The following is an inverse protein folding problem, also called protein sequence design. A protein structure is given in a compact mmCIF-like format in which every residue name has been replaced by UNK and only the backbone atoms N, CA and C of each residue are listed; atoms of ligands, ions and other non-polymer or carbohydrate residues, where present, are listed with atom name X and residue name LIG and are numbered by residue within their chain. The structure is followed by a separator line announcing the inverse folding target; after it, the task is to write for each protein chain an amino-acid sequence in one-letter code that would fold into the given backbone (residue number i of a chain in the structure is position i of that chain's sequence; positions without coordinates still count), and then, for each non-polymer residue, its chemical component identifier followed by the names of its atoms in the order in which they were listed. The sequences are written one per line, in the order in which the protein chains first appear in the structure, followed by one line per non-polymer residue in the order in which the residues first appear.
data_IF_033772045411
#
_entry.id   IF_033772045411
#
_cell.length_a   1.000
_cell.length_b   1.000
_cell.length_c   1.000
_cell.angle_alpha   90.00
_cell.angle_beta   90.00
_cell.angle_gamma   90.00
#
_symmetry.space_group_name_H-M   'P 1'
#
loop_
_entity.id
_entity.type
_entity.pdbx_description
1 polymer ?
#
# COMPACT_ATOMS: atom_id res chain seq x y z
N UNK A 1 -25.27 -12.19 26.83
CA UNK A 1 -24.95 -10.78 27.02
C UNK A 1 -22.88 -11.19 27.12
N UNK A 2 -22.10 -11.85 26.21
CA UNK A 2 -20.95 -11.99 26.87
C UNK A 2 -20.37 -11.36 25.35
N UNK A 3 -20.91 -11.01 24.29
CA UNK A 3 -19.77 -10.77 23.18
C UNK A 3 -19.38 -9.38 23.01
N UNK A 4 -19.26 -8.37 24.15
CA UNK A 4 -19.43 -6.85 23.90
C UNK A 4 -17.94 -6.63 24.32
N UNK A 5 -16.73 -6.91 24.35
CA UNK A 5 -15.72 -6.62 24.97
C UNK A 5 -14.43 -6.97 24.44
N UNK A 6 -14.20 -6.96 22.96
CA UNK A 6 -13.00 -7.49 22.18
C UNK A 6 -13.26 -6.31 20.75
N UNK A 7 -13.47 -5.29 21.24
CA UNK A 7 -13.30 -4.18 19.72
C UNK A 7 -12.08 -3.33 20.70
N UNK A 8 -10.58 -3.72 21.07
CA UNK A 8 -9.48 -2.83 20.71
C UNK A 8 -9.92 -2.64 19.67
N UNK A 9 -9.89 -0.87 19.96
CA UNK A 9 -10.00 -0.35 18.64
C UNK A 9 -8.47 -0.55 17.74
N UNK A 10 -9.08 -1.14 16.56
CA UNK A 10 -7.72 -0.96 15.56
C UNK A 10 -7.04 0.16 15.29
N UNK A 11 -5.83 0.00 15.20
CA UNK A 11 -5.35 1.52 15.27
C UNK A 11 -5.30 1.46 13.37
N UNK A 12 -5.62 2.38 12.74
CA UNK A 12 -5.40 2.03 11.67
C UNK A 12 -3.76 2.15 10.87
N UNK A 13 -3.77 0.53 10.20
CA UNK A 13 -2.27 0.77 10.10
C UNK A 13 -1.95 1.65 8.84
N UNK A 14 -0.45 2.07 8.82
CA UNK A 14 0.25 2.81 7.84
C UNK A 14 0.75 2.03 6.82
N UNK A 15 0.44 2.40 5.64
CA UNK A 15 0.88 1.78 4.33
C UNK A 15 2.27 2.34 3.86
N UNK A 16 3.11 1.13 3.63
CA UNK A 16 4.28 1.67 2.77
C UNK A 16 4.74 1.07 1.69
N UNK A 17 5.08 1.51 0.61
CA UNK A 17 5.28 1.12 -0.82
C UNK A 17 6.92 1.35 -0.95
N UNK A 18 7.18 0.26 -1.43
CA UNK A 18 8.33 0.19 -2.15
C UNK A 18 8.91 0.49 -3.45
N UNK A 19 9.58 1.87 -3.82
CA UNK A 19 9.53 2.01 -5.29
C UNK A 19 10.55 1.81 -5.93
N UNK A 20 10.68 1.68 -7.01
CA UNK A 20 12.02 2.03 -7.90
C UNK A 20 12.48 1.25 -9.05
N UNK A 21 13.41 0.88 -9.89
CA UNK A 21 13.68 0.38 -10.92
C UNK A 21 14.24 -1.18 -10.79
N UNK A 22 13.74 -1.97 -11.58
CA UNK A 22 14.33 -3.04 -11.44
C UNK A 22 15.64 -3.50 -11.07
N UNK A 23 15.62 -4.74 -10.21
CA UNK A 23 17.05 -5.35 -9.53
C UNK A 23 17.84 -4.53 -8.90
N UNK A 24 17.31 -3.15 -8.43
CA UNK A 24 17.62 -2.50 -7.15
C UNK A 24 17.64 -2.96 -5.78
N UNK A 25 16.70 -4.38 -6.47
CA UNK A 25 16.50 -5.49 -4.34
C UNK A 25 15.02 -5.00 -3.58
N UNK A 26 13.93 -4.10 -4.61
CA UNK A 26 12.98 -4.03 -3.96
C UNK A 26 12.50 -5.42 -2.87
N UNK A 27 12.71 -6.63 -3.83
CA UNK A 27 11.81 -7.80 -3.55
C UNK A 27 12.66 -8.42 -2.03
N UNK A 28 13.82 -8.09 -2.38
CA UNK A 28 14.56 -8.34 -1.00
C UNK A 28 14.70 -7.26 0.06
N UNK A 29 14.44 -6.49 -0.07
CA UNK A 29 14.20 -5.66 1.07
C UNK A 29 12.53 -5.80 1.82
N UNK A 30 11.87 -6.13 0.84
CA UNK A 30 10.56 -6.47 1.20
C UNK A 30 10.48 -7.83 2.32
N UNK A 31 11.46 -8.70 1.47
CA UNK A 31 11.24 -10.23 2.36
C UNK A 31 11.72 -10.00 3.89
N UNK A 32 12.89 -9.11 3.78
CA UNK A 32 13.06 -8.68 4.74
C UNK A 32 12.96 -8.18 5.70
N UNK A 33 11.89 -7.16 5.29
CA UNK A 33 10.85 -6.28 6.29
C UNK A 33 9.93 -7.50 7.13
N UNK A 34 9.16 -8.15 5.76
CA UNK A 34 8.42 -9.32 6.52
C UNK A 34 8.93 -10.47 7.27
N UNK A 35 9.89 -10.97 6.83
CA UNK A 35 10.82 -11.64 7.85
C UNK A 35 10.79 -12.15 9.19
N UNK A 36 10.66 -11.09 9.80
CA UNK A 36 11.03 -10.80 10.88
C UNK A 36 9.30 -11.22 11.82
N UNK A 37 8.38 -11.41 10.94
CA UNK A 37 7.19 -11.59 11.62
C UNK A 37 6.47 -13.36 11.41
N UNK A 38 7.01 -13.39 10.20
CA UNK A 38 7.01 -14.42 10.10
C UNK A 38 7.28 -15.78 10.95
N UNK A 39 9.20 -15.45 11.81
CA UNK A 39 8.97 -16.67 12.55
C UNK A 39 8.25 -16.96 13.71
N UNK A 40 7.11 -16.24 14.37
CA UNK A 40 6.37 -16.29 14.89
C UNK A 40 4.92 -16.80 14.41
N UNK A 41 4.67 -17.24 13.12
CA UNK A 41 3.28 -17.87 12.49
C UNK A 41 4.10 -18.77 11.91
N UNK A 42 3.22 -20.00 12.11
CA UNK A 42 3.24 -21.70 11.20
C UNK A 42 3.24 -21.12 10.06
N UNK A 43 4.83 -21.35 9.02
CA UNK A 43 4.76 -22.33 7.87
C UNK A 43 3.68 -23.09 7.60
N UNK A 44 2.52 -23.07 6.65
CA UNK A 44 1.68 -23.63 6.13
C UNK A 44 2.62 -24.05 4.53
N UNK A 45 2.66 -25.60 4.25
CA UNK A 45 3.64 -25.34 2.75
C UNK A 45 2.24 -25.64 1.69
N UNK A 46 2.45 -24.48 0.71
CA UNK A 46 1.65 -24.54 -0.76
C UNK A 46 1.43 -23.38 -0.68
N UNK A 47 1.64 -22.26 0.06
CA UNK A 47 1.09 -20.72 -0.69
C UNK A 47 2.34 -20.67 -1.38
N UNK A 48 1.94 -20.20 -2.54
CA UNK A 48 2.78 -19.52 -3.59
C UNK A 48 3.44 -18.20 -3.31
N UNK A 49 5.07 -17.88 -4.12
CA UNK A 49 5.85 -16.88 -3.41
C UNK A 49 5.65 -15.82 -4.12
N UNK A 50 4.99 -15.37 -4.59
CA UNK A 50 4.12 -14.33 -5.66
C UNK A 50 3.74 -13.00 -3.84
N UNK A 51 4.02 -12.99 -2.94
CA UNK A 51 3.65 -12.09 -2.00
C UNK A 51 4.04 -11.18 -2.08
N UNK A 52 3.22 -10.08 -3.11
CA UNK A 52 4.01 -8.55 -2.71
C UNK A 52 3.72 -7.83 -1.84
N UNK A 53 3.04 -7.74 -0.75
CA UNK A 53 2.03 -7.49 0.24
C UNK A 53 2.44 -8.38 1.74
N UNK A 54 2.45 -7.67 2.72
CA UNK A 54 3.16 -7.97 3.76
C UNK A 54 3.21 -7.23 5.15
N UNK A 55 2.76 -7.90 6.53
CA UNK A 55 3.07 -6.86 7.46
C UNK A 55 4.31 -6.99 7.95
N UNK A 56 5.11 -5.81 8.43
CA UNK A 56 5.69 -5.33 9.45
C UNK A 56 6.02 -5.03 10.81
N UNK A 57 6.20 -4.96 11.74
CA UNK A 57 6.45 -3.97 13.00
C UNK A 57 8.10 -3.70 13.25
N UNK A 58 7.76 -2.64 13.44
CA UNK A 58 9.05 -2.07 14.39
C UNK A 58 8.64 -1.03 15.43
N UNK A 59 9.62 -1.22 16.68
CA UNK A 59 9.73 -0.33 17.37
C UNK A 59 7.91 -0.46 18.09
N UNK A 60 7.86 -1.17 17.93
CA UNK A 60 6.10 -1.65 18.27
C UNK A 60 5.04 -0.79 17.64
N UNK A 61 5.48 -0.37 16.45
CA UNK A 61 4.34 0.12 15.11
C UNK A 61 4.24 -0.82 14.37
N UNK A 62 2.88 -1.33 14.15
CA UNK A 62 2.31 -2.62 13.19
C UNK A 62 2.32 -1.12 12.13
N UNK A 63 2.47 -2.24 10.58
CA UNK A 63 2.34 -1.42 9.77
C UNK A 63 2.22 -2.14 8.26
N UNK A 64 1.98 -2.27 7.05
CA UNK A 64 1.60 -2.76 6.03
C UNK A 64 2.72 -2.41 4.57
N UNK A 65 3.55 -3.24 4.19
CA UNK A 65 4.89 -3.14 3.32
C UNK A 65 4.23 -3.86 1.78
N UNK A 66 4.70 -3.05 0.73
CA UNK A 66 3.93 -3.07 -0.63
C UNK A 66 5.03 -3.21 -1.45
N UNK A 67 5.73 -4.31 -2.03
CA UNK A 67 6.29 -4.21 -3.02
C UNK A 67 5.96 -3.94 -4.37
N UNK A 68 6.30 -3.19 -5.12
CA UNK A 68 5.70 -2.55 -6.71
C UNK A 68 6.69 -3.53 -7.92
N UNK A 69 7.70 -3.99 -7.57
CA UNK A 69 8.47 -4.79 -8.57
C UNK A 69 7.99 -6.19 -8.79
N UNK A 70 6.88 -6.33 -8.33
CA UNK A 70 6.53 -7.61 -8.39
C UNK A 70 5.43 -7.98 -9.60
N UNK A 71 5.22 -6.96 -10.00
CA UNK A 71 4.35 -6.72 -11.10
C UNK A 71 4.67 -6.56 -12.87
N UNK A 72 5.65 -6.52 -12.70
CA UNK A 72 6.40 -5.74 -14.19
C UNK A 72 6.77 -7.58 -14.43
N UNK A 73 5.81 -7.40 -16.13
CA UNK A 73 6.19 -8.67 -16.96
C UNK A 73 6.34 -8.14 -18.15
N UNK A 74 7.01 -7.58 -18.80
CA UNK A 74 7.42 -7.29 -20.11
C UNK A 74 8.77 -7.16 -20.71
N UNK A 75 8.81 -6.29 -21.87
CA UNK A 75 10.03 -6.03 -22.57
C UNK A 75 10.38 -4.75 -22.35
N UNK A 76 12.00 -4.61 -22.71
CA UNK A 76 12.52 -3.13 -21.88
C UNK A 76 11.94 -2.07 -22.33
N UNK A 77 10.48 -1.43 -23.77
CA UNK A 77 10.31 -0.73 -24.42
C UNK A 77 9.02 -0.56 -23.57
N UNK A 78 8.70 -1.40 -22.42
CA UNK A 78 6.81 -1.30 -22.28
C UNK A 78 7.44 -0.37 -20.26
N UNK A 79 8.98 -0.54 -20.02
CA UNK A 79 9.09 -0.91 -18.56
C UNK A 79 9.02 1.01 -18.24
N UNK A 80 9.26 1.99 -18.53
CA UNK A 80 9.15 3.03 -18.08
C UNK A 80 7.83 3.41 -17.85
N UNK A 81 6.82 3.32 -18.55
CA UNK A 81 5.42 3.65 -18.76
C UNK A 81 4.84 2.62 -17.17
N UNK A 82 4.93 1.32 -17.37
CA UNK A 82 4.78 0.89 -16.14
C UNK A 82 5.31 1.05 -14.96
N UNK A 83 6.69 1.36 -14.91
CA UNK A 83 7.04 2.16 -13.58
C UNK A 83 6.27 3.47 -12.92
N UNK A 84 6.71 4.18 -13.64
CA UNK A 84 5.86 5.63 -13.45
C UNK A 84 4.24 5.58 -13.06
N UNK A 85 3.57 4.49 -13.77
CA UNK A 85 2.21 4.21 -13.41
C UNK A 85 2.56 2.91 -11.99
N UNK A 86 3.73 2.38 -11.86
CA UNK A 86 3.37 1.70 -9.87
C UNK A 86 4.17 2.86 -9.16
N UNK A 87 4.67 3.94 -9.11
CA UNK A 87 5.28 4.93 -8.66
C UNK A 87 4.09 5.54 -8.23
N UNK A 88 3.03 6.17 -9.27
CA UNK A 88 1.66 7.14 -9.57
C UNK A 88 1.13 6.11 -8.63
N UNK A 89 0.65 4.99 -8.31
CA UNK A 89 -0.31 4.53 -7.94
C UNK A 89 0.22 4.65 -6.61
N UNK A 90 1.93 4.10 -6.14
CA UNK A 90 2.32 4.01 -4.75
C UNK A 90 2.45 5.27 -3.91
N UNK A 91 2.22 6.67 -4.65
CA UNK A 91 1.99 7.62 -4.29
C UNK A 91 0.25 8.32 -4.10
N UNK A 92 -0.36 7.68 -4.43
CA UNK A 92 -1.64 7.61 -4.18
C UNK A 92 -2.13 6.93 -2.76
N UNK A 93 -1.28 5.36 -2.93
CA UNK A 93 -1.79 4.59 -1.82
C UNK A 93 -1.33 4.29 -0.64
N UNK A 94 0.19 4.53 -0.43
CA UNK A 94 1.15 4.59 0.70
C UNK A 94 1.01 6.11 1.65
N UNK A 95 0.98 5.70 2.58
CA UNK A 95 1.60 6.72 3.78
C UNK A 95 2.76 7.17 3.81
N UNK A 96 3.73 6.09 3.55
CA UNK A 96 5.13 6.27 3.72
C UNK A 96 5.53 5.65 2.35
N UNK A 97 6.49 6.71 1.24
CA UNK A 97 7.25 5.75 0.50
C UNK A 97 8.67 5.71 0.41
N UNK A 98 9.01 4.20 0.35
CA UNK A 98 10.86 4.06 -0.01
C UNK A 98 11.00 4.01 -1.41
N UNK A 99 11.96 4.56 -1.86
CA UNK A 99 12.89 4.97 -3.23
C UNK A 99 13.83 4.11 -2.78
N UNK A 100 14.15 2.68 -3.53
CA UNK A 100 14.91 2.35 -3.38
C UNK A 100 15.73 2.51 -4.77
N UNK A 101 17.45 2.36 -4.47
CA UNK A 101 17.97 3.00 -6.38
C UNK A 101 19.49 1.90 -5.51
N UNK A 102 20.52 1.85 -6.21
CA UNK A 102 21.65 0.55 -6.55
C UNK A 102 22.74 1.62 -6.45
N UNK A 103 23.64 1.73 -5.57
CA UNK A 103 25.15 1.97 -5.35
C UNK A 103 25.76 1.46 -6.37
N UNK A 104 25.97 0.01 -6.71
CA UNK A 104 26.63 -0.24 -7.76
C UNK A 104 26.33 0.42 -9.28
N UNK A 105 25.13 0.33 -9.51
CA UNK A 105 25.13 1.17 -11.21
C UNK A 105 25.02 2.71 -11.05
N UNK A 106 24.98 3.16 -9.80
CA UNK A 106 25.05 4.61 -9.80
C UNK A 106 23.42 5.54 -10.18
N UNK A 107 23.22 6.85 -10.41
CA UNK A 107 22.18 7.19 -10.78
C UNK A 107 21.88 7.07 -12.00
N UNK A 108 20.68 5.96 -12.48
CA UNK A 108 20.23 5.89 -14.02
C UNK A 108 19.40 7.26 -14.34
N UNK A 109 18.99 6.91 -15.79
CA UNK A 109 18.01 8.20 -16.60
C UNK A 109 16.83 7.64 -15.71
N UNK A 110 16.01 6.84 -15.50
CA UNK A 110 14.72 6.06 -14.88
C UNK A 110 14.85 6.58 -13.46
N UNK A 111 16.02 6.47 -12.61
CA UNK A 111 15.89 6.56 -11.16
C UNK A 111 15.72 8.10 -11.21
N UNK A 112 16.40 9.12 -12.05
CA UNK A 112 16.05 10.52 -12.58
C UNK A 112 14.27 10.84 -12.64
N UNK A 113 14.26 9.62 -13.74
CA UNK A 113 12.64 9.93 -13.82
C UNK A 113 11.51 9.66 -12.53
N UNK A 114 11.86 8.81 -11.99
CA UNK A 114 11.30 8.33 -10.69
C UNK A 114 11.18 9.20 -9.33
N UNK A 115 12.37 9.94 -9.52
CA UNK A 115 12.82 11.06 -8.25
C UNK A 115 11.87 12.57 -8.71
N UNK A 116 12.07 12.40 -10.34
CA UNK A 116 11.08 13.95 -10.48
C UNK A 116 9.26 13.51 -10.37
N UNK A 117 8.98 12.35 -10.06
CA UNK A 117 7.77 12.51 -9.66
C UNK A 117 7.43 12.45 -8.14
N UNK A 118 8.71 11.85 -7.47
CA UNK A 118 8.23 11.47 -5.83
C UNK A 118 8.92 13.45 -5.06
N UNK A 119 9.81 13.93 -6.10
CA UNK A 119 9.43 15.26 -5.38
C UNK A 119 8.37 16.48 -5.40
N UNK A 120 7.48 15.67 -6.38
CA UNK A 120 5.92 16.47 -6.11
C UNK A 120 5.01 16.19 -5.28
N UNK A 121 5.20 15.09 -4.58
CA UNK A 121 4.83 14.78 -3.63
C UNK A 121 4.54 15.16 -2.41
N UNK A 122 3.83 15.37 -1.33
CA UNK A 122 3.51 15.70 -0.19
C UNK A 122 4.22 14.68 1.28
N UNK A 123 3.53 13.17 0.22
CA UNK A 123 4.06 12.51 1.54
C UNK A 123 5.47 12.14 1.29
N UNK A 124 5.63 11.65 2.58
CA UNK A 124 6.96 11.22 2.96
C UNK A 124 7.81 10.36 2.38
N UNK A 125 8.78 10.63 1.70
CA UNK A 125 9.81 9.83 0.31
C UNK A 125 11.18 9.63 1.21
N UNK A 126 11.59 8.57 1.45
CA UNK A 126 12.77 8.27 2.18
C UNK A 126 13.85 7.69 1.12
N UNK A 127 14.59 8.24 0.86
CA UNK A 127 15.91 7.59 -0.31
C UNK A 127 16.27 6.85 -0.19
N UNK A 128 16.06 5.59 -0.54
CA UNK A 128 17.17 4.06 0.14
C UNK A 128 18.37 3.47 -1.16
N UNK A 129 19.35 4.04 -0.76
CA UNK A 129 20.34 3.72 -1.32
C UNK A 129 21.02 1.94 -0.77
N UNK A 130 20.60 0.92 -2.04
CA UNK A 130 21.11 -0.30 -1.63
C UNK A 130 22.39 -0.80 -2.21
N UNK A 131 22.78 -2.22 -1.48
CA UNK A 131 24.14 -2.21 -1.88
C UNK A 131 25.45 -1.94 -1.64
N UNK A 132 25.03 -1.13 -0.14
CA UNK A 132 26.01 -0.75 -0.18
C UNK A 132 27.00 -1.60 1.33
N UNK A 133 27.83 -1.92 0.55
CA UNK A 133 27.81 -3.43 2.03
C UNK A 133 29.68 -2.94 2.27
N UNK A 134 30.33 -2.25 2.04
CA UNK A 134 31.71 -1.69 2.36
C UNK A 134 31.48 0.35 2.39
N UNK A 135 32.67 0.72 3.14
CA UNK A 135 32.89 1.71 3.49
C UNK A 135 33.36 2.72 2.00
N UNK A 136 33.57 2.17 0.46
CA UNK A 136 34.03 2.67 -0.31
C UNK A 136 32.70 3.12 -1.38
N UNK A 137 31.57 1.90 -1.20
CA UNK A 137 30.12 2.29 -1.62
C UNK A 137 29.34 3.06 -0.81
N UNK A 138 29.85 3.40 0.63
CA UNK A 138 29.64 4.39 1.24
C UNK A 138 29.61 6.17 1.11
N UNK A 139 31.02 6.13 0.04
CA UNK A 139 31.42 6.92 -0.40
C UNK A 139 30.77 7.32 -1.84
N UNK A 140 30.16 6.34 -2.63
CA UNK A 140 29.59 6.53 -3.84
C UNK A 140 28.56 6.65 -3.19
N UNK A 141 27.52 6.46 -2.38
CA UNK A 141 26.26 6.49 -2.14
C UNK A 141 26.23 8.51 -2.28
N UNK A 142 27.31 9.07 -1.64
CA UNK A 142 26.96 10.30 -1.72
C UNK A 142 26.55 11.12 -3.84
N UNK A 143 26.64 10.38 -4.31
CA UNK A 143 26.13 10.89 -5.98
C UNK A 143 24.30 11.08 -5.66
N UNK A 144 23.93 10.55 -4.81
CA UNK A 144 22.11 10.02 -4.81
C UNK A 144 21.38 11.43 -4.20
N UNK A 145 22.12 12.43 -3.57
CA UNK A 145 21.91 13.66 -3.03
C UNK A 145 21.43 14.44 -4.49
N UNK A 146 22.15 14.06 -5.46
CA UNK A 146 22.04 14.88 -6.83
C UNK A 146 20.17 14.29 -7.62
N UNK A 147 19.58 13.34 -6.86
CA UNK A 147 17.91 13.10 -6.99
C UNK A 147 17.45 14.28 -6.02
N UNK A 148 17.58 14.89 -5.37
CA UNK A 148 17.08 16.04 -4.71
C UNK A 148 16.00 15.69 -3.61
N UNK A 149 15.82 14.59 -3.10
CA UNK A 149 15.03 14.25 -2.09
C UNK A 149 15.55 14.28 -0.69
N UNK A 150 16.29 15.27 -0.68
CA UNK A 150 16.80 15.56 0.93
C UNK A 150 17.62 14.04 0.92
N UNK A 151 17.91 13.65 2.37
CA UNK A 151 18.50 12.86 3.40
C UNK A 151 18.84 11.54 3.03
N UNK A 152 19.64 10.33 2.37
CA UNK A 152 19.37 9.29 1.99
C UNK A 152 19.95 8.53 2.74
N UNK A 153 19.42 7.03 2.97
CA UNK A 153 19.27 5.97 4.06
C UNK A 153 20.41 4.65 3.66
N UNK A 154 21.31 4.19 3.59
CA UNK A 154 22.68 3.44 3.29
C UNK A 154 22.10 2.23 3.55
N UNK A 155 22.12 0.99 2.96
CA UNK A 155 21.85 -0.61 3.52
C UNK A 155 22.05 -1.38 2.61
N UNK A 156 22.07 -2.23 2.75
CA UNK A 156 22.66 -3.99 2.22
C UNK A 156 21.57 -4.51 2.69
N UNK A 157 20.52 -5.07 1.58
CA UNK A 157 19.47 -5.79 1.37
C UNK A 157 19.84 -7.09 2.13
N UNK A 158 21.09 -7.82 1.45
CA UNK A 158 21.28 -9.15 1.63
C UNK A 158 21.59 -9.63 2.82
N UNK A 159 22.57 -8.58 2.81
CA UNK A 159 23.41 -8.26 4.90
C UNK A 159 22.30 -7.96 5.93
N UNK A 160 21.76 -7.41 5.77
CA UNK A 160 20.59 -6.33 6.70
C UNK A 160 21.38 -5.01 7.18
N UNK A 161 23.09 -5.13 7.03
CA UNK A 161 23.25 -4.07 7.10
C UNK A 161 22.28 -2.79 6.79
N UNK A 162 22.50 -1.20 7.60
CA UNK A 162 21.71 -0.02 7.73
C UNK A 162 20.51 -0.27 7.93
N UNK A 163 19.89 -1.42 8.12
CA UNK A 163 18.10 -1.44 7.34
C UNK A 163 17.57 -0.84 8.77
N UNK A 164 18.19 -0.99 10.18
CA UNK A 164 17.87 -0.79 11.41
C UNK A 164 17.28 0.64 11.22
N UNK A 165 18.77 2.18 10.66
CA UNK A 165 18.36 3.18 10.59
C UNK A 165 17.27 3.18 9.41
N UNK A 166 17.20 2.89 8.27
CA UNK A 166 16.11 3.03 7.18
C UNK A 166 14.49 2.71 8.05
N UNK A 167 14.38 1.33 8.67
CA UNK A 167 12.89 1.32 9.56
C UNK A 167 12.57 2.15 10.52
N UNK A 168 13.74 3.21 11.25
CA UNK A 168 13.55 4.06 12.53
C UNK A 168 13.37 5.06 11.54
N UNK A 169 13.68 5.56 9.99
CA UNK A 169 13.00 6.40 9.57
C UNK A 169 11.87 6.18 8.85
N UNK A 170 10.94 4.93 8.67
CA UNK A 170 10.00 4.46 8.12
C UNK A 170 9.14 4.88 9.19
N UNK A 171 9.49 4.20 10.42
CA UNK A 171 8.06 4.98 11.88
C UNK A 171 8.08 6.24 11.95
N UNK A 172 9.74 6.84 12.15
CA UNK A 172 9.46 8.42 12.45
C UNK A 172 8.81 9.20 11.37
N UNK A 173 8.36 8.71 9.95
CA UNK A 173 8.17 9.49 8.98
C UNK A 173 6.34 9.31 8.73
N UNK A 174 6.03 8.03 9.46
CA UNK A 174 4.64 7.99 9.67
C UNK A 174 3.93 9.23 9.96
N UNK A 175 2.45 9.53 9.48
CA UNK A 175 1.69 10.55 9.74
C UNK A 175 0.89 10.64 11.35
N UNK A 176 1.15 11.43 12.00
CA UNK A 176 0.09 11.78 13.32
C UNK A 176 -1.04 11.88 12.79
N UNK A 177 -1.26 10.42 13.06
CA UNK A 177 -2.94 10.47 12.83
C UNK A 177 -4.13 11.10 13.72
N UNK A 178 -4.97 12.16 13.55
CA UNK A 178 -5.78 12.95 14.51
C UNK A 178 -6.39 11.80 15.33
N UNK A 179 -6.46 12.78 16.64
CA UNK A 179 -7.24 11.18 18.09
C UNK A 179 -9.16 11.76 17.03
N UNK A 180 -9.37 11.59 15.96
CA UNK A 180 -10.96 12.13 15.67
C UNK A 180 -11.74 11.53 16.49
N UNK A 181 -12.09 12.50 17.67
CA UNK A 181 -13.54 12.49 18.00
C UNK A 181 -14.32 11.99 16.58
N UNK A 182 -14.44 10.85 16.43
CA UNK A 182 -15.74 10.51 15.28
C UNK A 182 -16.80 10.35 15.96
N UNK A 183 -17.49 10.84 15.78
CA UNK A 183 -19.11 10.36 15.87
C UNK A 183 -19.83 9.11 15.43
N UNK A 184 -18.67 9.23 14.82
CA UNK A 184 -19.32 7.48 14.03
C UNK A 184 -18.27 6.89 14.27
N UNK A 185 -17.07 6.77 15.39
CA UNK A 185 -15.75 5.84 15.62
C UNK A 185 -16.75 4.56 15.71
N UNK A 186 -17.79 4.35 16.47
CA UNK A 186 -18.67 2.91 17.06
C UNK A 186 -19.40 2.09 16.07
N UNK A 187 -19.26 2.89 15.21
CA UNK A 187 -19.78 1.85 13.57
C UNK A 187 -18.89 1.05 12.72
N UNK A 188 -19.20 0.17 12.88
CA UNK A 188 -19.00 -1.44 11.89
C UNK A 188 -18.66 -0.73 10.63
N UNK A 189 -17.50 -1.11 10.03
CA UNK A 189 -16.46 -0.51 8.67
C UNK A 189 -16.58 -1.32 8.03
N UNK A 190 -17.34 -1.63 6.61
CA UNK A 190 -17.36 -2.67 5.86
C UNK A 190 -16.55 -2.17 4.58
N UNK A 191 -15.69 -3.24 3.93
CA UNK A 191 -14.78 -3.07 2.80
C UNK A 191 -15.26 -4.13 1.66
N UNK A 192 -15.78 -3.56 0.43
CA UNK A 192 -15.96 -3.68 -0.78
C UNK A 192 -14.27 -4.26 -1.34
N UNK A 193 -14.08 -5.93 -1.34
CA UNK A 193 -13.11 -5.63 -2.35
C UNK A 193 -13.22 -6.90 -3.20
N UNK A 194 -12.22 -7.26 -3.87
CA UNK A 194 -12.33 -7.91 -5.53
C UNK A 194 -11.80 -7.60 -6.58
N UNK A 195 -11.83 -8.68 -7.55
CA UNK A 195 -10.99 -8.16 -8.77
C UNK A 195 -11.10 -7.26 -9.56
N UNK A 196 -11.01 -6.76 -10.76
CA UNK A 196 -11.65 -5.55 -11.27
C UNK A 196 -13.16 -6.32 -12.05
N UNK A 197 -14.02 -6.00 -12.46
CA UNK A 197 -15.51 -6.26 -13.03
C UNK A 197 -16.24 -7.04 -12.40
N UNK A 198 -15.98 -7.38 -10.75
CA UNK A 198 -16.60 -8.46 -10.10
C UNK A 198 -18.01 -8.32 -9.75
N UNK A 199 -17.89 -6.70 -10.43
CA UNK A 199 -19.58 -6.53 -9.66
C UNK A 199 -19.33 -5.35 -8.27
N UNK A 200 -18.08 -5.46 -8.16
CA UNK A 200 -18.30 -4.22 -6.70
C UNK A 200 -19.10 -3.17 -6.62
N UNK A 201 -18.74 -2.33 -7.88
CA UNK A 201 -19.63 -0.69 -7.95
C UNK A 201 -21.17 -1.45 -8.01
N UNK A 202 -21.59 -2.33 -8.61
CA UNK A 202 -23.12 -2.85 -9.01
C UNK A 202 -23.89 -2.80 -7.57
N UNK A 203 -22.85 -3.50 -7.12
CA UNK A 203 -23.11 -4.31 -4.98
C UNK A 203 -23.28 -3.01 -4.44
N UNK A 204 -22.14 -2.09 -4.60
CA UNK A 204 -22.67 -0.91 -3.90
C UNK A 204 -23.28 0.20 -3.86
N UNK A 205 -23.88 0.47 -5.22
CA UNK A 205 -24.66 1.17 -5.92
C UNK A 205 -25.98 0.21 -5.67
N UNK A 206 -25.54 -0.87 -5.86
CA UNK A 206 -27.57 -1.65 -5.19
C UNK A 206 -27.81 -1.28 -3.42
N UNK A 207 -26.62 -1.74 -2.84
CA UNK A 207 -26.94 -1.46 -1.50
C UNK A 207 -27.22 -0.04 -0.67
N UNK A 208 -26.28 1.44 -1.54
CA UNK A 208 -26.65 2.28 -1.13
C UNK A 208 -28.05 3.39 -2.21
N UNK A 209 -28.90 2.31 -2.97
CA UNK A 209 -29.77 3.51 -3.83
C UNK A 209 -29.56 4.30 -4.96
N UNK A 210 -30.20 4.37 -5.49
CA UNK A 210 -29.89 4.90 -6.94
C UNK A 210 -30.60 6.62 -6.69
N UNK A 211 -31.05 6.87 -4.91
CA UNK A 211 -31.64 8.48 -4.62
C UNK A 211 -30.95 8.57 -3.28
N UNK A 212 -30.46 10.03 -3.90
CA UNK A 212 -29.99 11.13 -3.34
C UNK A 212 -29.07 10.30 -2.02
N UNK A 213 -28.10 10.45 -1.70
CA UNK A 213 -27.31 10.04 -0.72
C UNK A 213 -26.65 11.80 -0.53
N UNK A 214 -26.79 12.50 0.86
CA UNK A 214 -25.90 13.87 0.67
C UNK A 214 -25.07 13.10 1.47
N UNK A 215 -23.91 13.24 0.40
CA UNK A 215 -22.26 13.06 0.82
C UNK A 215 -22.28 14.37 1.87
N UNK A 216 -21.85 14.40 3.11
CA UNK A 216 -21.76 15.40 3.78
C UNK A 216 -20.34 15.25 3.65
N UNK A 217 -19.71 15.98 3.18
CA UNK A 217 -18.15 16.78 2.56
C UNK A 217 -18.39 17.17 3.85
N UNK A 218 -17.34 16.53 4.49
CA UNK A 218 -16.71 16.76 6.08
C UNK A 218 -15.32 17.68 5.68
N UNK A 219 -15.76 18.88 5.45
CA UNK A 219 -14.37 19.74 4.96
C UNK A 219 -13.42 20.14 5.73
N UNK A 220 -12.32 19.22 5.68
CA UNK A 220 -11.68 18.88 6.87
C UNK A 220 -10.84 17.31 6.81
N UNK A 221 -11.13 16.58 6.22
CA UNK A 221 -10.11 15.29 5.81
C UNK A 221 -9.50 15.44 4.64
N UNK A 222 -8.15 15.37 4.59
CA UNK A 222 -7.42 14.97 4.24
C UNK A 222 -7.98 13.83 2.78
N UNK A 223 -7.60 14.37 1.39
CA UNK A 223 -7.78 13.86 0.25
C UNK A 223 -8.10 12.35 0.00
N UNK A 224 -8.34 11.44 1.16
CA UNK A 224 -7.72 10.43 1.33
C UNK A 224 -8.99 8.90 1.13
N UNK A 225 -10.17 8.71 1.81
CA UNK A 225 -11.27 8.19 1.62
C UNK A 225 -12.69 8.93 2.00
N UNK A 226 -13.58 8.77 1.24
CA UNK A 226 -14.70 9.33 1.18
C UNK A 226 -15.86 7.76 1.90
N UNK A 227 -15.60 7.70 2.84
CA UNK A 227 -16.17 6.68 3.76
C UNK A 227 -17.85 7.09 3.32
N UNK A 228 -18.57 6.31 3.30
CA UNK A 228 -20.03 6.60 2.87
C UNK A 228 -20.74 5.19 4.08
N UNK A 229 -21.39 6.47 4.97
CA UNK A 229 -22.48 6.08 5.73
C UNK A 229 -23.80 5.03 5.41
N UNK A 230 -23.80 3.89 6.09
CA UNK A 230 -25.19 3.62 5.44
C UNK A 230 -25.94 3.33 6.84
N UNK A 231 -27.24 3.94 6.63
CA UNK A 231 -28.46 3.65 7.81
C UNK A 231 -30.00 3.42 7.00
N UNK A 232 -30.18 1.76 7.07
CA UNK A 232 -31.04 1.63 6.60
C UNK A 232 -31.41 0.23 6.59
N UNK A 233 -32.61 -0.23 7.20
CA UNK A 233 -33.14 -1.63 7.29
C UNK A 233 -32.91 -1.94 8.96
N UNK A 234 -32.81 -0.85 9.40
CA UNK A 234 -31.96 -0.62 11.46
C UNK A 234 -30.82 -1.02 11.54
N UNK A 235 -29.87 -1.29 10.16
CA UNK A 235 -28.65 -1.37 10.33
C UNK A 235 -28.01 -0.02 9.97
N UNK A 236 -27.03 0.70 10.79
CA UNK A 236 -25.69 1.41 10.65
C UNK A 236 -24.82 0.81 10.20
N UNK A 237 -23.81 1.31 9.67
CA UNK A 237 -22.43 0.84 9.41
C UNK A 237 -21.77 1.90 8.41
N UNK A 238 -20.37 1.35 8.09
CA UNK A 238 -19.63 2.77 7.29
C UNK A 238 -19.06 1.84 6.19
N UNK A 239 -19.36 2.51 5.00
CA UNK A 239 -18.18 1.10 3.69
C UNK A 239 -17.61 2.36 3.53
N UNK A 240 -16.23 1.42 3.62
CA UNK A 240 -15.18 2.16 3.49
C UNK A 240 -14.60 2.09 1.91
N UNK A 241 -13.90 3.34 1.30
CA UNK A 241 -13.55 3.39 -0.06
C UNK A 241 -14.41 3.43 -1.61
N UNK A 242 -15.45 3.85 -0.98
CA UNK A 242 -16.31 4.34 -1.78
C UNK A 242 -16.01 5.21 -3.05
N UNK A 243 -15.02 5.94 -2.48
CA UNK A 243 -14.89 7.29 -3.73
C UNK A 243 -13.67 6.36 -5.02
N UNK A 244 -13.03 5.71 -4.45
CA UNK A 244 -12.26 4.46 -5.24
C UNK A 244 -12.81 3.65 -6.37
N UNK A 245 -13.89 3.21 -5.68
CA UNK A 245 -15.32 2.83 -6.91
C UNK A 245 -15.81 3.36 -7.66
N UNK A 246 -16.30 4.96 -7.10
CA UNK A 246 -16.73 5.72 -8.01
C UNK A 246 -16.06 6.12 -9.08
N UNK A 247 -14.54 6.69 -8.83
CA UNK A 247 -13.70 6.88 -9.84
C UNK A 247 -13.20 6.04 -11.36
N UNK A 248 -13.15 4.92 -10.95
CA UNK A 248 -13.26 4.04 -11.70
C UNK A 248 -14.59 4.00 -13.45
N UNK A 249 -15.40 5.01 -12.98
CA UNK A 249 -16.25 4.46 -14.11
C UNK A 249 -15.63 5.39 -15.49
N UNK A 250 -14.75 5.92 -15.74
CA UNK A 250 -13.70 6.91 -16.10
C UNK A 250 -12.45 6.27 -16.76
N UNK A 251 -11.87 5.67 -16.18
CA UNK A 251 -10.63 5.13 -16.50
C UNK A 251 -10.69 3.68 -16.98
N UNK A 252 -10.26 3.55 -18.76
CA UNK A 252 -10.59 2.23 -19.03
C UNK A 252 -8.65 2.09 -18.65
N UNK A 253 -8.35 1.07 -17.59
CA UNK A 253 -6.95 -0.06 -17.85
C UNK A 253 -6.71 -0.86 -16.92
N UNK A 254 -7.20 -1.94 -16.88
CA UNK A 254 -6.53 -3.16 -16.02
C UNK A 254 -5.82 -3.12 -15.78
N UNK A 255 -5.24 -2.70 -14.77
CA UNK A 255 -3.88 -3.02 -13.70
C UNK A 255 -4.64 -3.61 -12.52
N UNK A 256 -4.23 -5.12 -12.86
CA UNK A 256 -4.05 -5.80 -11.03
C UNK A 256 -3.75 -5.43 -10.04
N UNK A 257 -2.16 -4.73 -10.31
CA UNK A 257 -1.81 -3.96 -9.24
C UNK A 257 -2.80 -2.99 -8.27
N UNK A 258 -3.20 -2.35 -9.67
CA UNK A 258 -4.25 -1.07 -8.87
C UNK A 258 -5.13 -1.88 -7.68
N UNK A 259 -5.76 -2.79 -8.14
CA UNK A 259 -7.05 -3.64 -7.87
C UNK A 259 -6.29 -4.05 -6.38
N UNK A 260 -5.72 -4.49 -6.32
CA UNK A 260 -4.48 -5.11 -4.88
C UNK A 260 -4.19 -4.19 -3.95
N UNK A 261 -3.10 -3.29 -4.22
CA UNK A 261 -2.84 -1.76 -3.39
C UNK A 261 -4.58 -1.30 -3.01
N UNK A 262 -5.25 -1.06 -3.53
CA UNK A 262 -6.66 -0.45 -3.23
C UNK A 262 -7.31 -1.40 -2.40
N UNK A 263 -7.27 -2.93 -2.25
CA UNK A 263 -8.02 -3.69 -1.68
C UNK A 263 -6.68 -3.70 -0.21
N UNK A 264 -5.87 -3.74 -0.39
CA UNK A 264 -4.70 -3.69 0.76
C UNK A 264 -5.49 -2.20 1.93
N UNK A 265 -5.30 -1.38 1.21
CA UNK A 265 -5.68 0.18 1.71
C UNK A 265 -7.40 -0.44 2.46
N UNK A 266 -8.35 -0.68 1.68
CA UNK A 266 -9.97 -0.89 1.98
C UNK A 266 -9.67 -2.06 3.40
N UNK A 267 -9.07 -2.77 3.39
CA UNK A 267 -9.11 -3.79 4.41
C UNK A 267 -8.27 -3.58 5.31
N UNK A 268 -7.27 -3.01 5.34
CA UNK A 268 -6.37 -1.95 6.51
C UNK A 268 -7.46 -1.57 7.62
N UNK A 269 -8.40 -0.53 6.96
CA UNK A 269 -9.45 0.56 7.58
C UNK A 269 -10.94 0.15 7.37
N UNK A 270 -11.07 -1.60 7.57
CA UNK A 270 -12.39 -2.18 8.04
C UNK A 270 -12.30 -3.30 8.72
N UNK A 271 -13.39 -3.17 9.51
CA UNK A 271 -13.65 -4.42 10.50
C UNK A 271 -13.97 -5.60 9.75
N UNK A 272 -14.80 -5.20 8.68
CA UNK A 272 -15.63 -6.83 7.91
C UNK A 272 -15.17 -6.41 5.93
N UNK A 273 -14.96 -7.41 5.77
CA UNK A 273 -14.28 -7.63 4.15
C UNK A 273 -15.59 -7.95 3.38
N UNK A 274 -16.13 -7.55 2.56
CA UNK A 274 -16.46 -8.28 1.70
C UNK A 274 -15.72 -8.54 0.41
N UNK A 275 -15.82 -9.88 0.03
CA UNK A 275 -15.13 -10.36 -1.21
C UNK A 275 -16.14 -10.61 -2.28
N UNK A 276 -15.74 -9.33 -3.55
CA UNK A 276 -17.15 -10.31 -4.65
C UNK A 276 -15.88 -10.48 -5.71
N UNK A 277 -17.00 -12.13 -6.03
CA UNK A 277 -16.70 -12.89 -7.06
C UNK A 277 -16.92 -12.90 -8.63
N UNK A 278 -17.25 -13.02 -9.18
CA UNK A 278 -17.47 -13.39 -10.59
C UNK A 278 -17.40 -14.65 -10.98
N UNK A 279 -19.39 -15.08 -10.65
CA UNK A 279 -19.67 -16.40 -10.19
C UNK A 279 -19.27 -17.26 -11.89
N UNK A 280 -19.51 -16.07 -13.05
CA UNK A 280 -18.89 -16.60 -14.44
C UNK A 280 -17.81 -16.90 -14.61
N UNK A 281 -16.96 -16.53 -14.12
CA UNK A 281 -15.30 -16.88 -13.75
C UNK A 281 -14.80 -17.96 -12.96
N UNK A 282 -15.82 -18.20 -11.54
CA UNK A 282 -15.09 -18.73 -10.66
C UNK A 282 -14.36 -18.28 -10.02
N UNK A 283 -13.09 -19.09 -8.95
CA UNK A 283 -12.62 -18.20 -7.99
C UNK A 283 -11.45 -18.47 -8.51
N UNK A 284 -10.44 -17.17 -8.88
CA UNK A 284 -9.06 -17.02 -9.71
C UNK A 284 -8.10 -16.36 -8.68
N UNK A 285 -6.94 -17.14 -9.59
CA UNK A 285 -5.70 -16.21 -8.46
C UNK A 285 -5.61 -15.20 -8.44
N UNK A 286 -6.10 -14.03 -8.85
CA UNK A 286 -6.32 -12.99 -8.19
C UNK A 286 -7.54 -12.59 -7.34
N UNK A 287 -8.71 -13.61 -7.35
CA UNK A 287 -9.32 -13.40 -5.72
C UNK A 287 -8.70 -14.43 -4.81
N UNK A 288 -7.85 -15.55 -4.84
CA UNK A 288 -7.24 -15.93 -3.48
C UNK A 288 -5.96 -14.87 -3.44
N UNK A 289 -5.58 -13.99 -4.37
CA UNK A 289 -4.42 -13.02 -3.47
C UNK A 289 -5.30 -12.18 -2.76
N UNK A 290 -6.17 -11.68 -3.38
CA UNK A 290 -6.89 -10.72 -2.07
C UNK A 290 -7.82 -11.32 -0.74
N UNK A 291 -8.32 -12.66 -1.35
CA UNK A 291 -9.00 -13.38 0.22
C UNK A 291 -7.58 -13.73 1.68
N UNK A 292 -6.31 -13.84 0.77
CA UNK A 292 -5.43 -13.95 1.56
C UNK A 292 -4.43 -12.27 2.09
N UNK A 293 -4.84 -11.49 1.78
CA UNK A 293 -4.75 -10.01 2.72
C UNK A 293 -5.06 -10.16 3.63
#
# INVERSE_FOLDING_TARGET
MYLCKIFQKKMMNNIVAIVGRPNVGKSTLFNRMIQRRDAIVDSTPGVTRDRNYGKSEWNGMEFSVIDTGGYVRGSDDVFEGEIRKQVELAIDEADVIIFVVDVEEGITPMDDTVARLLRKVTKPVILAVNKVDNAMREKDAMEFYNLGLGDYFTFASISGSGTGDLLDAVVTAFPEKPIEEDTDADLPRFAVVGRPNAGKSSFINALIGRERYIVTDIAGTTRDSIDTKFDRFGFEFNLVDTAGIRRKAKVKEDLEFYSVMRSVRAIEHADVCILVIDATRGFEGQDQSIFWL
#
